data_IF_382090802611
#
_entry.id   IF_382090802611
#
_cell.length_a   1.000
_cell.length_b   1.000
_cell.length_c   1.000
_cell.angle_alpha   90.00
_cell.angle_beta   90.00
_cell.angle_gamma   90.00
#
_symmetry.space_group_name_H-M   'P 1'
#
loop_
_entity.id
_entity.type
_entity.pdbx_description
1 polymer ?
#
# COMPACT_ATOMS: atom_id res chain seq x y z
N UNK A 1 4.43 -7.33 2.87
CA UNK A 1 3.82 -6.10 2.45
C UNK A 1 4.43 -4.60 1.43
N UNK A 2 3.82 -4.36 0.83
CA UNK A 2 4.83 -3.95 -0.27
C UNK A 2 3.53 -2.56 -0.75
N UNK A 3 3.76 -1.41 -1.26
CA UNK A 3 3.17 -0.27 -2.17
C UNK A 3 3.51 -0.55 -3.76
N UNK A 4 4.83 -1.23 -4.20
CA UNK A 4 4.63 -0.81 -5.99
C UNK A 4 4.59 0.50 -6.06
N UNK A 5 5.66 1.21 -5.92
CA UNK A 5 5.79 2.76 -6.55
C UNK A 5 5.92 3.10 -7.91
N UNK A 6 4.94 2.54 -8.50
CA UNK A 6 5.63 2.26 -10.07
C UNK A 6 5.25 3.84 -10.75
N UNK A 7 5.08 5.23 -10.40
CA UNK A 7 4.31 5.92 -10.93
C UNK A 7 4.14 6.96 -9.52
N UNK A 8 4.58 8.19 -10.11
CA UNK A 8 3.98 9.58 -8.94
C UNK A 8 3.03 9.91 -8.69
N UNK A 9 1.98 9.59 -9.80
CA UNK A 9 0.43 10.05 -9.94
C UNK A 9 -0.14 8.24 -8.93
N UNK A 10 -0.44 8.09 -8.24
CA UNK A 10 -1.69 7.10 -7.53
C UNK A 10 -2.00 6.52 -8.93
N UNK A 11 -3.37 6.98 -9.47
CA UNK A 11 -4.08 6.44 -10.56
C UNK A 11 -2.95 5.52 -11.29
N UNK A 12 -1.83 6.44 -12.10
CA UNK A 12 -0.86 5.67 -13.33
C UNK A 12 -0.80 4.39 -12.73
N UNK A 13 -0.36 4.54 -10.99
CA UNK A 13 0.81 3.71 -10.50
C UNK A 13 -0.53 2.22 -10.45
N UNK A 14 -1.60 2.69 -10.12
CA UNK A 14 -2.60 1.66 -10.04
C UNK A 14 -3.58 1.16 -11.29
N UNK A 15 -2.86 1.35 -12.44
CA UNK A 15 -3.01 1.60 -13.53
C UNK A 15 -2.22 0.28 -14.18
N UNK A 16 -0.91 0.35 -13.91
CA UNK A 16 0.40 -0.16 -13.93
C UNK A 16 0.55 -1.64 -13.75
N UNK A 17 -0.08 -1.79 -12.50
CA UNK A 17 -0.05 -3.01 -11.65
C UNK A 17 -0.92 -3.62 -12.82
N UNK A 18 -0.29 -5.11 -12.51
CA UNK A 18 -0.55 -6.63 -12.81
C UNK A 18 -1.79 -7.04 -12.03
N UNK A 19 -3.00 -7.60 -12.86
CA UNK A 19 -3.88 -8.33 -12.20
C UNK A 19 -3.88 -8.67 -10.62
N UNK A 20 -2.74 -9.74 -10.49
CA UNK A 20 -2.54 -10.23 -9.35
C UNK A 20 -2.54 -9.02 -8.23
N UNK A 21 -1.42 -7.93 -8.17
CA UNK A 21 -1.07 -7.17 -7.90
C UNK A 21 -2.50 -6.06 -7.40
N UNK A 22 -3.05 -5.55 -8.33
CA UNK A 22 -4.65 -4.93 -8.23
C UNK A 22 -5.06 -5.56 -7.28
N UNK A 23 -5.51 -6.59 -7.23
CA UNK A 23 -6.42 -7.20 -5.84
C UNK A 23 -5.87 -7.47 -4.46
N UNK A 24 -4.41 -7.75 -4.55
CA UNK A 24 -3.71 -7.66 -2.91
C UNK A 24 -3.82 -6.76 -2.63
N UNK A 25 -3.07 -5.58 -3.68
CA UNK A 25 -2.64 -4.54 -2.77
C UNK A 25 -3.58 -3.78 -2.80
N UNK A 26 -4.71 -3.81 -2.49
CA UNK A 26 -5.68 -3.08 -2.20
C UNK A 26 -5.87 -3.20 -0.61
N UNK A 27 -5.92 -4.78 -0.29
CA UNK A 27 -5.85 -5.42 1.06
C UNK A 27 -4.62 -4.94 1.78
N UNK A 28 -3.22 -4.86 1.31
CA UNK A 28 -2.20 -3.90 1.57
C UNK A 28 -2.09 -3.12 1.93
N UNK A 29 -2.54 -1.62 1.46
CA UNK A 29 -2.96 -0.47 1.37
C UNK A 29 -3.54 -0.25 2.76
N UNK A 30 -5.06 -1.30 2.71
CA UNK A 30 -5.78 -0.89 4.12
C UNK A 30 -5.21 -1.11 5.59
N UNK A 31 -4.59 -2.65 5.01
CA UNK A 31 -3.53 -2.81 6.16
C UNK A 31 -2.28 -2.27 6.51
N UNK A 32 -1.70 -1.12 5.80
CA UNK A 32 -0.77 -0.05 6.22
C UNK A 32 -1.44 0.90 6.46
N UNK A 33 -2.58 1.28 6.34
CA UNK A 33 -2.95 2.62 6.46
C UNK A 33 -3.84 2.51 7.72
N UNK A 34 -4.67 1.24 8.48
CA UNK A 34 -5.23 1.06 9.47
C UNK A 34 -3.67 0.69 10.68
N UNK A 35 -2.51 0.57 10.13
CA UNK A 35 -1.47 0.30 11.23
C UNK A 35 -0.61 1.62 11.28
N UNK A 36 -1.10 2.71 10.57
CA UNK A 36 -0.90 4.21 10.71
C UNK A 36 -1.88 4.86 12.05
N UNK A 37 -3.05 4.65 11.83
CA UNK A 37 -4.45 4.95 13.01
C UNK A 37 -3.57 4.47 14.08
N UNK A 38 -3.64 2.95 14.28
CA UNK A 38 -2.94 2.13 15.43
C UNK A 38 -1.75 2.88 15.90
N UNK A 39 -0.35 2.73 15.52
CA UNK A 39 0.01 3.21 16.03
C UNK A 39 0.78 4.88 16.17
N UNK A 40 -0.15 5.55 15.67
CA UNK A 40 0.09 6.95 16.02
C UNK A 40 -0.83 7.65 17.03
N UNK A 41 -2.32 6.85 17.08
CA UNK A 41 -3.67 7.26 17.72
C UNK A 41 -3.83 6.28 18.95
N UNK A 42 -3.58 5.08 18.53
CA UNK A 42 -4.18 4.06 19.29
C UNK A 42 -3.24 4.26 20.77
N UNK A 43 -3.57 3.39 21.63
CA UNK A 43 -2.92 3.27 23.31
C UNK A 43 -2.09 1.80 22.72
N UNK A 44 -0.16 1.94 23.23
CA UNK A 44 0.17 0.23 23.24
C UNK A 44 -0.37 -0.63 24.47
N UNK A 45 -0.24 -1.85 24.09
CA UNK A 45 -0.23 -2.85 24.97
C UNK A 45 0.36 -4.13 24.86
N UNK A 46 0.52 -4.93 26.08
CA UNK A 46 1.20 -6.33 25.79
C UNK A 46 -0.13 -6.96 25.11
N UNK A 47 0.01 -7.92 24.31
CA UNK A 47 -1.23 -8.77 23.93
C UNK A 47 -0.77 -9.92 23.12
N UNK A 48 -1.47 -10.78 22.70
CA UNK A 48 -1.36 -11.69 22.26
C UNK A 48 -1.63 -11.98 20.55
N UNK A 49 -0.34 -12.74 19.61
CA UNK A 49 -0.57 -12.77 18.14
C UNK A 49 -1.76 -13.75 18.00
N UNK A 50 -1.94 -14.18 16.59
CA UNK A 50 -2.91 -14.94 16.08
C UNK A 50 -2.11 -16.27 16.36
N UNK A 51 -1.04 -16.72 16.94
CA UNK A 51 -0.61 -17.91 17.39
C UNK A 51 -0.37 -17.76 19.02
N UNK A 52 -0.81 -16.84 19.45
CA UNK A 52 -0.58 -17.00 20.80
C UNK A 52 0.33 -16.59 21.76
N UNK A 53 1.65 -16.10 20.73
CA UNK A 53 2.59 -15.48 21.23
C UNK A 53 2.17 -14.02 21.78
N UNK A 54 3.43 -14.04 23.08
CA UNK A 54 3.23 -12.46 23.07
C UNK A 54 3.46 -11.46 21.86
N UNK A 55 3.34 -10.04 21.54
CA UNK A 55 3.26 -9.29 20.62
C UNK A 55 2.43 -7.63 21.18
N UNK A 56 3.32 -6.71 20.87
CA UNK A 56 2.82 -5.50 20.76
C UNK A 56 1.09 -5.13 19.72
N UNK A 57 0.34 -4.42 20.68
CA UNK A 57 -0.84 -4.33 19.90
C UNK A 57 -0.96 -3.01 20.41
N UNK A 58 -1.90 -2.33 20.08
CA UNK A 58 -2.55 -0.80 19.65
C UNK A 58 -4.00 -0.80 19.55
N UNK A 59 -4.77 -0.19 20.55
CA UNK A 59 -6.22 -0.07 21.07
C UNK A 59 -6.35 1.15 21.12
N UNK A 60 -7.11 1.54 19.47
CA UNK A 60 -7.93 2.92 19.34
C UNK A 60 -8.59 2.80 20.45
N UNK A 61 -9.36 4.05 20.99
CA UNK A 61 -10.44 4.47 21.47
C UNK A 61 -11.84 4.88 21.19
N UNK A 62 -11.85 4.99 19.84
CA UNK A 62 -12.97 5.29 19.36
C UNK A 62 -13.48 4.05 18.19
N UNK A 63 -14.37 4.63 17.59
CA UNK A 63 -15.30 3.33 16.44
C UNK A 63 -14.10 3.35 15.33
N UNK A 64 -13.17 3.43 15.27
CA UNK A 64 -12.36 3.11 14.64
C UNK A 64 -11.42 1.66 14.39
N UNK A 65 -11.49 1.53 15.76
CA UNK A 65 -11.27 -0.04 16.65
C UNK A 65 -12.05 -1.35 15.83
N UNK A 66 -13.38 -1.03 15.67
CA UNK A 66 -14.10 -2.44 15.01
C UNK A 66 -14.06 -2.44 13.84
N UNK A 67 -13.56 -1.38 13.12
CA UNK A 67 -13.35 -1.19 11.58
C UNK A 67 -12.07 -1.63 11.20
N UNK A 68 -10.99 -0.82 11.58
CA UNK A 68 -9.62 -0.78 11.09
C UNK A 68 -8.99 -2.32 11.70
N UNK A 69 -8.10 -2.92 10.53
CA UNK A 69 -7.00 -3.90 10.73
C UNK A 69 -6.33 -3.92 12.05
N UNK A 70 -6.22 -4.84 12.58
CA UNK A 70 -5.10 -4.90 13.81
C UNK A 70 -3.74 -4.19 12.68
N UNK A 71 -2.21 -3.48 13.79
CA UNK A 71 -1.15 -2.96 13.62
C UNK A 71 -0.54 -4.39 13.14
N UNK A 72 -0.05 -4.19 11.69
CA UNK A 72 0.80 -5.46 11.23
C UNK A 72 2.13 -4.93 10.68
N UNK A 73 3.30 -5.25 10.56
CA UNK A 73 4.45 -5.66 9.85
C UNK A 73 4.94 -3.65 10.15
N UNK A 74 5.15 -3.24 11.45
CA UNK A 74 4.90 -1.76 12.08
C UNK A 74 6.58 -1.38 11.61
N UNK A 75 7.44 -2.02 11.29
CA UNK A 75 8.68 -1.93 11.28
C UNK A 75 8.73 -2.08 9.62
N UNK A 76 7.93 -2.66 8.86
CA UNK A 76 8.22 -2.37 7.31
C UNK A 76 8.69 -1.37 6.98
N UNK A 77 9.64 -1.15 6.02
CA UNK A 77 10.06 0.49 5.55
C UNK A 77 8.32 0.79 4.64
N UNK A 78 7.32 0.31 4.29
CA UNK A 78 6.25 0.99 3.95
C UNK A 78 5.43 1.41 4.88
N UNK A 79 5.42 0.21 6.00
CA UNK A 79 4.57 1.22 7.08
C UNK A 79 5.00 2.15 7.74
N UNK A 80 6.36 2.28 7.83
CA UNK A 80 7.25 3.61 8.77
C UNK A 80 6.95 4.94 7.52
N UNK A 81 7.17 4.51 5.95
CA UNK A 81 6.82 5.65 5.74
C UNK A 81 5.27 6.25 5.35
N UNK A 82 4.51 5.36 5.42
CA UNK A 82 3.17 5.60 5.13
C UNK A 82 2.67 6.63 6.67
N UNK A 83 3.12 6.47 7.68
CA UNK A 83 3.10 6.87 8.53
C UNK A 83 3.59 8.31 8.72
N UNK A 84 4.60 8.49 8.23
CA UNK A 84 5.56 9.37 8.67
C UNK A 84 5.53 11.04 8.42
N UNK A 85 4.77 11.08 7.47
CA UNK A 85 3.78 12.28 7.13
C UNK A 85 2.47 12.13 6.56
N UNK A 86 1.34 13.00 6.46
CA UNK A 86 -0.12 13.70 5.99
C UNK A 86 -0.04 13.37 4.57
N UNK A 87 1.22 13.71 4.08
CA UNK A 87 0.97 13.72 2.38
C UNK A 87 1.71 12.06 1.95
N UNK A 88 2.09 11.63 2.64
CA UNK A 88 2.74 9.89 2.16
C UNK A 88 1.20 9.38 2.67
N UNK A 89 0.31 9.64 3.81
CA UNK A 89 -0.85 8.91 3.87
C UNK A 89 -2.08 8.92 2.93
N UNK A 90 -1.75 10.50 2.53
CA UNK A 90 -3.23 10.91 1.34
C UNK A 90 -2.56 9.67 -0.14
N UNK A 91 -1.08 9.78 -0.08
CA UNK A 91 -0.87 9.08 -1.55
C UNK A 91 -1.23 8.16 -1.70
N UNK A 92 -1.13 7.02 -0.76
CA UNK A 92 -1.56 5.82 -0.38
C UNK A 92 -3.05 5.71 -0.19
N UNK A 93 -3.48 6.26 0.33
CA UNK A 93 -5.29 6.54 -0.05
C UNK A 93 -5.69 6.44 -0.95
N UNK A 94 -5.29 7.40 -2.02
CA UNK A 94 -5.48 7.63 -3.35
C UNK A 94 -5.26 6.92 -3.98
N UNK A 95 -4.22 5.89 -4.19
CA UNK A 95 -3.56 4.61 -4.84
C UNK A 95 -4.76 3.45 -4.48
N UNK A 96 -5.03 3.37 -2.80
CA UNK A 96 -5.91 2.53 -2.84
C UNK A 96 -7.26 2.54 -3.29
N UNK A 97 -8.03 3.72 -3.02
CA UNK A 97 -9.06 4.31 -4.22
C UNK A 97 -9.10 4.00 -5.87
N UNK A 98 -7.93 4.09 -6.34
CA UNK A 98 -7.59 4.39 -7.67
C UNK A 98 -7.79 2.32 -8.09
N UNK A 99 -6.69 1.70 -6.86
CA UNK A 99 -7.18 0.50 -7.00
C UNK A 99 -8.06 -0.31 -7.02
N UNK A 100 -9.28 0.18 -5.76
CA UNK A 100 -10.55 0.13 -5.86
C UNK A 100 -11.15 0.01 -7.37
N UNK A 101 -10.95 1.11 -8.36
CA UNK A 101 -11.89 1.59 -9.43
C UNK A 101 -11.17 0.73 -10.27
N UNK A 102 -9.90 0.68 -10.30
CA UNK A 102 -9.31 -0.78 -11.18
C UNK A 102 -9.55 -2.11 -11.21
N UNK A 103 -9.77 -2.68 -10.14
CA UNK A 103 -10.37 -4.02 -9.56
C UNK A 103 -11.95 -3.79 -10.25
N UNK A 104 -12.88 -2.96 -10.03
CA UNK A 104 -14.40 -2.90 -10.63
C UNK A 104 -14.19 -2.53 -12.23
N UNK A 105 -13.34 -1.97 -12.59
CA UNK A 105 -12.89 -1.93 -14.32
C UNK A 105 -12.71 -2.78 -14.68
N UNK A 106 -11.84 -3.89 -14.07
CA UNK A 106 -11.05 -4.78 -14.76
C UNK A 106 -12.15 -6.25 -14.50
N UNK A 107 -12.96 -6.25 -13.29
CA UNK A 107 -13.72 -7.84 -12.69
C UNK A 107 -15.21 -7.50 -12.78
N UNK A 108 -15.55 -6.41 -12.84
CA UNK A 108 -16.93 -5.91 -12.35
C UNK A 108 -17.41 -6.25 -11.20
N UNK A 109 -16.24 -6.25 -10.23
CA UNK A 109 -16.74 -6.57 -8.61
C UNK A 109 -16.58 -5.29 -7.94
N UNK A 110 -16.78 -4.92 -6.65
CA UNK A 110 -16.62 -4.47 -5.52
C UNK A 110 -15.63 -5.08 -4.50
N UNK A 111 -14.67 -4.46 -4.32
CA UNK A 111 -14.08 -5.33 -3.29
C UNK A 111 -14.02 -4.98 -1.62
N UNK A 112 -13.79 -6.34 -1.45
CA UNK A 112 -14.26 -5.95 0.41
C UNK A 112 -14.23 -5.23 1.08
N UNK A 113 -12.89 -4.55 0.87
CA UNK A 113 -12.37 -3.08 1.67
C UNK A 113 -13.13 -1.96 1.27
N UNK A 114 -13.72 -1.98 0.27
CA UNK A 114 -14.84 -0.84 -0.32
C UNK A 114 -16.36 -0.98 0.23
N UNK A 115 -16.74 -1.70 0.25
CA UNK A 115 -18.20 -2.68 0.72
C UNK A 115 -18.41 -2.99 2.42
N UNK A 116 -17.04 -3.01 2.37
CA UNK A 116 -17.42 -3.44 4.15
C UNK A 116 -17.31 -1.95 5.08
N UNK A 117 -17.10 -0.63 3.80
CA UNK A 117 -16.98 0.58 4.96
C UNK A 117 -15.27 1.00 4.87
N UNK A 118 -15.00 0.35 5.21
CA UNK A 118 -13.32 0.30 5.93
C UNK A 118 -12.68 1.54 4.67
N UNK A 119 -13.05 1.49 3.70
CA UNK A 119 -12.36 2.64 3.17
C UNK A 119 -12.98 4.05 2.89
N UNK A 120 -14.03 4.20 3.88
CA UNK A 120 -14.74 5.28 3.91
C UNK A 120 -13.62 6.15 5.30
N UNK A 121 -13.42 5.69 6.44
CA UNK A 121 -12.88 5.46 7.57
C UNK A 121 -11.44 5.88 7.11
N UNK A 122 -10.49 5.19 5.91
CA UNK A 122 -9.10 5.59 5.82
C UNK A 122 -9.12 6.52 5.18
N UNK A 123 -9.92 7.36 4.41
CA UNK A 123 -9.75 8.64 4.01
C UNK A 123 -8.95 9.41 4.49
N UNK A 124 -9.44 9.49 5.82
CA UNK A 124 -8.60 10.69 6.67
C UNK A 124 -7.53 10.50 7.70
N UNK A 125 -5.85 10.60 7.52
CA UNK A 125 -5.41 10.81 8.19
C UNK A 125 -5.01 10.53 9.63
N UNK A 126 -4.46 9.67 10.37
CA UNK A 126 -4.08 9.66 12.09
C UNK A 126 -4.52 11.09 12.51
N UNK A 127 -5.26 11.35 13.34
CA UNK A 127 -5.28 12.53 13.81
C UNK A 127 -4.10 13.32 14.47
N UNK A 128 -3.02 12.94 15.36
CA UNK A 128 -1.89 12.78 15.95
C UNK A 128 -0.77 13.25 14.91
N UNK A 129 -0.68 12.42 13.49
CA UNK A 129 0.27 12.36 12.52
C UNK A 129 0.32 14.03 11.88
N UNK A 130 1.31 14.59 12.41
CA UNK A 130 1.16 16.36 11.93
C UNK A 130 2.73 17.03 11.53
N UNK A 131 3.65 16.03 10.70
CA UNK A 131 4.45 16.05 9.41
C UNK A 131 3.34 16.21 8.19
N UNK A 132 4.05 17.02 7.34
CA UNK A 132 2.85 16.80 5.84
C UNK A 132 3.93 17.24 4.59
N UNK A 133 5.57 16.74 4.79
CA UNK A 133 5.83 16.40 3.63
C UNK A 133 6.03 15.53 2.92
N UNK A 134 5.55 15.14 1.46
CA UNK A 134 5.41 14.00 0.85
C UNK A 134 7.19 13.67 0.81
N UNK A 135 7.13 12.20 1.04
CA UNK A 135 8.52 11.93 0.58
C UNK A 135 8.59 10.29 -0.16
N UNK A 136 9.62 10.24 -1.06
CA UNK A 136 9.16 9.27 -1.91
C UNK A 136 9.73 7.67 -1.55
N UNK A 137 8.54 6.75 -1.52
CA UNK A 137 8.71 5.31 -0.83
C UNK A 137 9.80 4.70 -1.59
N UNK A 138 10.44 3.96 -0.03
CA UNK A 138 11.41 3.16 -0.05
C UNK A 138 11.50 1.93 -1.12
N UNK A 139 12.52 1.38 -1.55
CA UNK A 139 12.86 0.60 -2.65
C UNK A 139 12.49 -0.70 -2.02
N UNK A 140 11.47 -1.19 -1.78
CA UNK A 140 11.00 -2.74 -0.39
C UNK A 140 11.29 -3.60 -1.45
N UNK A 141 12.29 -4.08 -2.01
CA UNK A 141 12.56 -5.15 -2.54
C UNK A 141 13.80 -6.09 -2.52
N UNK A 142 14.40 -6.92 -2.90
CA UNK A 142 15.80 -7.74 -3.40
C UNK A 142 16.67 -6.89 -4.03
N UNK A 143 17.89 -6.30 -3.30
CA UNK A 143 18.67 -5.31 -3.50
C UNK A 143 18.97 -5.63 -5.08
N UNK A 144 19.13 -7.23 -5.85
CA UNK A 144 19.13 -7.36 -7.05
C UNK A 144 18.28 -6.51 -7.74
N UNK A 145 17.08 -6.26 -7.51
CA UNK A 145 16.33 -5.35 -8.53
C UNK A 145 16.56 -3.45 -8.39
N UNK A 146 17.52 -3.10 -7.84
CA UNK A 146 17.80 -1.71 -7.14
C UNK A 146 18.75 -1.70 -8.17
N UNK A 147 18.38 -0.44 -9.34
CA UNK A 147 19.12 0.13 -10.02
C UNK A 147 19.83 1.25 -9.24
N UNK A 148 19.34 2.16 -8.07
CA UNK A 148 20.00 3.86 -8.00
C UNK A 148 18.66 4.27 -6.93
N UNK A 149 18.69 5.19 -6.85
CA UNK A 149 18.24 6.26 -6.24
C UNK A 149 16.55 6.44 -6.53
N UNK A 150 16.60 6.17 -7.67
CA UNK A 150 15.00 6.28 -8.51
C UNK A 150 14.17 5.33 -8.09
N UNK A 151 13.44 5.32 -7.09
CA UNK A 151 12.72 4.20 -6.50
C UNK A 151 11.30 3.64 -7.45
N UNK A 152 11.12 4.50 -8.78
CA UNK A 152 10.05 4.34 -9.77
C UNK A 152 11.05 3.06 -10.44
N UNK A 153 11.98 3.74 -11.09
CA UNK A 153 13.08 2.72 -12.01
C UNK A 153 13.26 1.75 -11.15
N UNK A 154 13.54 1.34 -9.90
CA UNK A 154 13.58 -0.16 -9.21
C UNK A 154 12.16 -0.97 -9.33
N UNK A 155 11.45 0.05 -8.89
CA UNK A 155 10.28 -0.76 -9.02
C UNK A 155 9.45 -1.56 -10.48
N UNK A 156 10.00 -0.37 -11.36
CA UNK A 156 9.83 -0.93 -12.80
C UNK A 156 10.44 -2.05 -13.27
N UNK A 157 11.70 -2.19 -13.07
CA UNK A 157 12.45 -3.18 -13.09
C UNK A 157 12.43 -4.73 -12.47
N UNK A 158 11.59 -4.27 -10.87
CA UNK A 158 11.29 -5.47 -10.18
C UNK A 158 10.59 -6.18 -10.78
N UNK A 159 9.26 -5.22 -11.31
CA UNK A 159 8.04 -5.65 -12.47
C UNK A 159 8.49 -6.50 -13.52
N UNK A 160 9.71 -6.05 -14.36
CA UNK A 160 10.35 -6.59 -15.39
C UNK A 160 10.70 -7.62 -15.02
N UNK A 161 11.90 -8.24 -14.43
CA UNK A 161 12.83 -8.89 -13.88
C UNK A 161 12.07 -10.14 -12.65
N UNK A 162 11.09 -9.69 -11.46
CA UNK A 162 11.49 -10.22 -10.50
C UNK A 162 9.69 -10.87 -10.46
N UNK A 163 8.77 -9.82 -11.11
CA UNK A 163 7.53 -10.34 -11.64
C UNK A 163 7.04 -11.15 -12.82
N UNK A 164 7.81 -11.50 -13.99
CA UNK A 164 7.41 -11.69 -15.27
C UNK A 164 6.42 -12.37 -15.18
N UNK A 165 6.68 -13.81 -14.25
CA UNK A 165 5.88 -14.95 -14.23
C UNK A 165 4.02 -14.41 -13.69
N UNK A 166 3.91 -12.90 -13.37
CA UNK A 166 2.75 -12.52 -12.88
C UNK A 166 2.12 -11.49 -13.97
N UNK A 167 2.56 -11.60 -14.91
CA UNK A 167 2.26 -10.20 -16.30
C UNK A 167 1.42 -10.64 -16.61
N UNK A 168 -0.06 -10.28 -16.38
CA UNK A 168 -1.01 -10.23 -17.14
C UNK A 168 -1.88 -8.91 -16.78
N UNK A 169 -2.50 -8.01 -17.90
CA UNK A 169 -2.87 -6.50 -17.40
C UNK A 169 -4.72 -6.88 -18.30
N UNK A 170 -5.58 -7.33 -17.53
CA UNK A 170 -7.13 -7.85 -17.58
C UNK A 170 -7.51 -6.70 -18.21
N UNK A 171 -7.74 -6.10 -19.49
CA UNK A 171 -8.51 -4.55 -19.72
C UNK A 171 -7.75 -3.64 -20.20
N UNK A 172 -6.57 -4.05 -20.09
CA UNK A 172 -5.08 -2.67 -19.89
C UNK A 172 -4.08 -3.26 -21.00
N UNK A 173 -4.31 -2.46 -21.58
CA UNK A 173 -2.87 -3.05 -22.44
C UNK A 173 -1.43 -2.88 -21.48
N UNK A 174 -0.51 -3.29 -21.69
CA UNK A 174 0.64 -3.50 -20.78
C UNK A 174 1.05 -2.25 -20.79
N UNK A 175 1.91 -2.00 -19.74
CA UNK A 175 2.47 -0.71 -19.72
C UNK A 175 3.81 -0.79 -20.60
N UNK A 176 4.22 0.92 -21.42
CA UNK A 176 4.34 0.94 -22.59
C UNK A 176 6.27 0.85 -22.10
N UNK A 177 6.51 1.00 -20.97
CA UNK A 177 7.80 0.74 -19.98
C UNK A 177 8.68 -0.72 -19.92
N UNK A 178 7.28 -1.57 -20.41
CA UNK A 178 7.48 -2.88 -20.01
C UNK A 178 8.19 -3.46 -21.73
N UNK A 179 8.04 -3.27 -22.65
CA UNK A 179 8.51 -3.42 -23.86
C UNK A 179 9.78 -2.71 -24.27
N UNK A 180 10.09 -1.16 -23.61
CA UNK A 180 11.76 -0.78 -23.52
C UNK A 180 11.71 -0.55 -21.87
N UNK A 181 12.32 -1.54 -21.50
CA UNK A 181 12.92 -1.33 -20.17
C UNK A 181 14.13 -0.42 -20.42
N UNK A 182 14.36 0.69 -19.00
CA UNK A 182 15.10 1.54 -18.91
C UNK A 182 16.22 1.02 -18.32
N UNK A 183 17.28 1.40 -19.56
CA UNK A 183 18.66 1.12 -19.34
C UNK A 183 19.34 1.07 -17.73
N UNK A 184 19.94 -0.18 -17.37
CA UNK A 184 20.87 -0.23 -16.34
C UNK A 184 21.96 1.14 -16.16
#
# INVERSE_FOLDING_TARGET
MNIFFLDYCPKQAAEYMVDKHVVKMILESAQLLSTAHRVIDGIEYEGKSQSGRKARRWKLEDGREEIMYSATHINHPSAVWCRKSVENYVWLVDHMFSLMDEYTYRYGKIHKVRSSGMSFHLQSPPFNLKEWNFTIPPSAMATDYILGDDTVANYKNYYINGKSHLHKWTKRDMPYWMENPIPA
#
